data_IF_310840765202
#
_entry.id   IF_310840765202
#
_cell.length_a   1.000
_cell.length_b   1.000
_cell.length_c   1.000
_cell.angle_alpha   90.00
_cell.angle_beta   90.00
_cell.angle_gamma   90.00
#
_symmetry.space_group_name_H-M   'P 1'
#
loop_
_entity.id
_entity.type
_entity.pdbx_description
1 polymer ?
#
# COMPACT_ATOMS: atom_id res chain seq x y z
N UNK A 1 13.87 -9.62 -11.95
CA UNK A 1 13.67 -8.52 -11.70
C UNK A 1 12.36 -8.57 -10.76
N UNK A 2 12.91 -7.58 -9.75
CA UNK A 2 11.41 -7.53 -8.58
C UNK A 2 10.92 -6.64 -9.36
N UNK A 3 9.24 -6.05 -9.37
CA UNK A 3 8.18 -5.43 -9.49
C UNK A 3 7.73 -4.84 -8.03
N UNK A 4 8.20 -3.50 -8.38
CA UNK A 4 7.91 -2.96 -7.07
C UNK A 4 6.43 -1.94 -7.23
N UNK A 5 5.60 -2.09 -6.43
CA UNK A 5 4.60 -1.28 -6.27
C UNK A 5 4.58 -0.33 -4.77
N UNK A 6 4.11 0.84 -5.18
CA UNK A 6 3.76 2.08 -4.22
C UNK A 6 2.72 1.90 -3.91
N UNK A 7 2.06 2.21 -2.71
CA UNK A 7 0.94 2.77 -2.30
C UNK A 7 0.90 4.06 -1.35
N UNK A 8 0.33 4.86 -1.99
CA UNK A 8 0.31 6.30 -1.40
C UNK A 8 -1.12 6.13 -0.80
N UNK A 9 -0.95 6.88 0.30
CA UNK A 9 -2.23 7.35 1.59
C UNK A 9 -1.84 7.76 2.42
N UNK A 10 -3.59 8.63 2.44
CA UNK A 10 -3.42 9.62 3.87
C UNK A 10 -3.89 8.94 4.61
N UNK A 11 -4.91 9.59 5.61
CA UNK A 11 -5.36 8.90 6.97
C UNK A 11 -4.80 9.42 8.17
N UNK A 12 -4.94 9.08 9.48
CA UNK A 12 -4.73 9.68 10.57
C UNK A 12 -3.71 8.85 11.27
N UNK A 13 -3.11 9.09 12.37
CA UNK A 13 -2.04 8.33 13.31
C UNK A 13 -2.85 6.57 13.56
N UNK A 14 -4.35 7.33 13.95
CA UNK A 14 -5.49 5.84 14.19
C UNK A 14 -5.64 5.01 13.11
N UNK A 15 -5.30 5.24 12.00
CA UNK A 15 -5.59 4.55 10.86
C UNK A 15 -4.43 4.11 10.67
N UNK A 16 -3.40 4.64 10.69
CA UNK A 16 -1.92 3.89 10.53
C UNK A 16 -1.43 2.62 11.45
N UNK A 17 -2.24 3.05 12.53
CA UNK A 17 -2.77 1.67 13.90
C UNK A 17 -2.77 0.98 12.97
N UNK A 18 -4.08 0.74 12.86
CA UNK A 18 -5.01 -0.08 11.37
C UNK A 18 -4.60 -0.91 10.58
N UNK A 19 -3.52 0.25 9.90
CA UNK A 19 -3.27 -0.31 8.45
C UNK A 19 -2.03 -1.52 8.86
N UNK A 20 -0.91 -1.41 10.02
CA UNK A 20 -0.27 -1.91 10.73
C UNK A 20 -0.29 -3.25 11.38
N UNK A 21 -1.87 -2.94 11.91
CA UNK A 21 -2.36 -4.90 12.53
C UNK A 21 -2.64 -5.36 11.38
N UNK A 22 -3.07 -4.47 10.07
CA UNK A 22 -3.40 -5.52 9.06
C UNK A 22 -1.98 -6.04 8.36
N UNK A 23 -1.22 -5.74 8.29
CA UNK A 23 -0.04 -6.38 7.76
C UNK A 23 0.47 -7.32 8.91
N UNK A 24 0.33 -7.19 9.71
CA UNK A 24 0.47 -8.25 11.07
C UNK A 24 -0.77 -9.23 11.04
N UNK A 25 -1.46 -9.31 10.27
CA UNK A 25 -3.01 -10.32 10.42
C UNK A 25 -2.03 -10.90 8.54
N UNK A 26 -1.28 -10.37 7.91
CA UNK A 26 -1.16 -10.92 6.64
C UNK A 26 0.51 -11.48 6.60
N UNK A 27 1.14 -11.23 7.42
CA UNK A 27 2.77 -11.41 7.60
C UNK A 27 3.37 -11.09 8.73
N UNK A 28 4.81 -11.16 8.65
CA UNK A 28 5.39 -11.13 9.82
C UNK A 28 6.22 -9.74 9.50
N UNK A 29 5.52 -8.54 9.96
CA UNK A 29 6.20 -7.15 9.85
C UNK A 29 7.48 -7.51 10.93
N UNK A 30 8.42 -6.18 10.63
CA UNK A 30 9.07 -6.05 11.92
C UNK A 30 9.00 -4.57 11.94
N UNK A 31 9.87 -3.80 12.67
CA UNK A 31 9.88 -2.11 13.29
C UNK A 31 11.54 -2.56 12.73
N UNK A 32 11.64 -1.19 12.09
CA UNK A 32 12.85 -0.79 11.11
C UNK A 32 13.96 0.05 13.04
N UNK A 33 14.98 -0.24 13.49
CA UNK A 33 15.48 0.10 14.75
C UNK A 33 15.97 1.35 14.05
N UNK A 34 16.41 1.80 13.01
CA UNK A 34 17.37 2.96 12.43
C UNK A 34 16.56 3.83 11.91
N UNK A 35 14.92 3.46 11.28
CA UNK A 35 14.08 4.43 10.61
C UNK A 35 12.85 4.82 11.59
N UNK A 36 12.30 5.71 12.60
CA UNK A 36 11.31 5.34 13.43
C UNK A 36 10.02 5.95 12.49
N UNK A 37 8.88 4.80 13.14
CA UNK A 37 8.08 4.16 11.97
C UNK A 37 7.89 3.92 10.99
N UNK A 38 8.77 3.23 10.66
CA UNK A 38 8.85 2.11 9.33
C UNK A 38 8.75 0.98 10.05
N UNK A 39 8.32 -0.05 8.95
CA UNK A 39 7.77 -1.83 9.48
C UNK A 39 8.34 -2.23 7.78
N UNK A 40 8.99 -3.22 7.88
CA UNK A 40 9.00 -3.94 6.34
C UNK A 40 9.72 -5.39 6.92
N UNK A 41 8.84 -6.54 6.12
CA UNK A 41 9.37 -7.77 5.99
C UNK A 41 8.19 -8.52 5.12
N UNK A 42 8.04 -9.90 5.18
CA UNK A 42 7.30 -10.18 4.13
C UNK A 42 5.64 -11.20 4.42
N UNK A 43 4.96 -10.75 3.28
CA UNK A 43 3.56 -11.05 3.62
C UNK A 43 3.20 -12.34 3.18
N UNK A 44 2.55 -13.37 3.41
CA UNK A 44 1.89 -14.44 3.30
C UNK A 44 3.00 -15.37 3.35
N UNK A 45 3.14 -16.18 2.10
CA UNK A 45 4.74 -17.56 2.13
C UNK A 45 5.36 -16.38 1.22
N UNK A 46 6.00 -15.49 1.62
CA UNK A 46 7.14 -14.89 0.89
C UNK A 46 6.71 -14.48 -0.29
N UNK A 47 5.60 -13.89 -1.05
CA UNK A 47 5.22 -13.58 -1.80
C UNK A 47 5.09 -12.13 -2.20
N UNK A 48 5.32 -11.36 -1.55
CA UNK A 48 5.09 -9.98 -1.34
C UNK A 48 6.21 -9.59 -0.16
N UNK A 49 7.36 -8.77 -0.87
CA UNK A 49 8.51 -8.09 0.84
C UNK A 49 7.74 -6.38 1.03
N UNK A 50 7.21 -6.28 2.08
CA UNK A 50 6.64 -4.71 2.17
C UNK A 50 7.15 -3.85 3.00
N UNK A 51 7.23 -2.82 2.67
CA UNK A 51 7.92 -1.70 3.75
C UNK A 51 6.48 -0.84 3.82
N UNK A 52 6.10 -0.26 4.84
CA UNK A 52 5.44 1.23 5.58
C UNK A 52 5.93 1.97 6.53
N UNK A 53 5.52 3.31 5.76
CA UNK A 53 6.36 4.12 6.69
C UNK A 53 5.27 5.50 6.96
N UNK A 54 5.17 5.48 8.05
CA UNK A 54 4.50 6.91 8.36
C UNK A 54 5.28 8.06 8.45
N UNK A 55 5.29 9.39 7.92
CA UNK A 55 5.57 10.48 7.53
C UNK A 55 4.90 11.35 7.47
N UNK A 56 4.26 12.49 8.98
CA UNK A 56 2.78 12.72 9.59
C UNK A 56 3.59 14.49 8.81
N UNK A 57 4.80 15.11 9.22
CA UNK A 57 4.80 16.48 8.96
C UNK A 57 5.83 17.08 8.23
N UNK A 58 6.98 16.10 7.93
CA UNK A 58 8.26 16.47 6.89
C UNK A 58 7.92 15.97 5.68
N UNK A 59 7.15 14.80 5.35
CA UNK A 59 6.79 14.16 4.10
C UNK A 59 5.25 14.03 3.46
N UNK A 60 4.57 15.46 3.56
CA UNK A 60 3.44 15.42 3.58
C UNK A 60 3.59 15.82 1.95
N UNK A 61 3.15 15.39 0.87
CA UNK A 61 3.10 15.34 -0.56
C UNK A 61 1.68 15.28 -0.81
N UNK A 62 1.46 15.82 -2.18
CA UNK A 62 0.66 15.10 -2.73
C UNK A 62 1.16 14.19 -3.52
N UNK A 63 -0.13 13.35 -4.02
CA UNK A 63 -0.13 12.05 -4.92
C UNK A 63 1.05 12.35 -6.11
N UNK A 64 2.25 10.93 -6.18
CA UNK A 64 3.52 11.12 -7.19
C UNK A 64 2.88 10.46 -8.57
N UNK A 65 2.26 9.71 -8.32
CA UNK A 65 1.30 8.49 -9.05
C UNK A 65 0.95 9.32 -9.84
N UNK A 66 1.39 9.28 -11.33
CA UNK A 66 0.85 9.39 -12.47
C UNK A 66 -0.42 8.52 -12.90
N UNK A 67 -1.05 9.21 -13.99
CA UNK A 67 -2.58 9.10 -14.19
C UNK A 67 -3.12 8.67 -12.84
N UNK A 68 -3.37 9.50 -11.42
CA UNK A 68 -4.08 9.15 -10.53
C UNK A 68 -5.73 9.24 -10.27
N UNK A 69 -6.00 9.70 -11.53
CA UNK A 69 -7.83 9.28 -11.81
C UNK A 69 -8.49 10.49 -10.93
N UNK A 70 -8.08 11.28 -10.71
CA UNK A 70 -8.57 12.62 -10.20
C UNK A 70 -8.26 12.52 -8.71
N UNK A 71 -7.83 11.56 -8.24
CA UNK A 71 -7.76 11.30 -6.52
C UNK A 71 -6.62 12.91 -6.09
N UNK A 72 -6.95 13.17 -5.12
CA UNK A 72 -6.78 14.25 -4.58
C UNK A 72 -6.89 14.30 -3.05
N UNK A 73 -5.55 14.21 -2.26
CA UNK A 73 -5.51 13.96 -0.79
C UNK A 73 -3.56 14.16 -0.24
N UNK A 74 -3.74 14.46 0.41
CA UNK A 74 -2.02 14.48 1.32
C UNK A 74 -1.76 13.47 1.66
N UNK A 75 -0.79 12.75 1.04
CA UNK A 75 0.14 11.45 1.77
C UNK A 75 0.55 11.83 2.64
N UNK A 76 0.30 10.65 3.82
CA UNK A 76 0.62 10.95 4.77
C UNK A 76 1.70 9.65 5.77
N UNK A 77 1.47 8.11 4.71
CA UNK A 77 2.05 7.47 4.93
C UNK A 77 2.12 6.27 3.07
N UNK A 78 3.29 5.47 3.48
CA UNK A 78 3.16 5.32 2.10
C UNK A 78 3.56 3.51 2.49
N UNK A 79 3.37 2.75 1.70
CA UNK A 79 3.66 1.01 1.48
C UNK A 79 4.81 1.23 -0.02
N UNK A 80 5.59 0.45 0.13
CA UNK A 80 5.95 -0.44 -0.89
C UNK A 80 5.92 -1.75 -0.52
N UNK A 81 5.48 -2.90 -2.27
CA UNK A 81 5.14 -3.78 -2.22
C UNK A 81 6.19 -4.66 -3.04
N UNK A 82 6.96 -5.22 -2.82
CA UNK A 82 8.02 -6.13 -3.72
C UNK A 82 7.37 -7.15 -3.66
N UNK A 83 7.59 -7.62 -5.35
CA UNK A 83 6.46 -8.97 -5.55
C UNK A 83 7.80 -9.75 -6.08
N UNK A 84 7.43 -10.82 -5.32
CA UNK A 84 8.22 -12.54 -6.07
C UNK A 84 7.97 -13.10 -7.50
N UNK A 85 8.11 -12.15 -8.85
CA UNK A 85 7.49 -12.81 -9.98
C UNK A 85 7.43 -14.38 -10.21
N UNK A 86 8.08 -15.46 -9.29
CA UNK A 86 7.57 -16.81 -9.29
C UNK A 86 6.69 -17.12 -8.22
N UNK A 87 5.99 -16.20 -7.93
CA UNK A 87 4.62 -16.44 -7.05
C UNK A 87 3.79 -15.21 -7.31
N UNK A 88 3.81 -14.39 -9.02
CA UNK A 88 2.93 -13.12 -9.53
C UNK A 88 1.67 -13.57 -8.45
N UNK A 89 0.67 -14.39 -9.09
CA UNK A 89 -0.52 -14.29 -9.04
C UNK A 89 -0.85 -14.29 -7.35
N UNK A 90 -0.19 -15.06 -6.32
CA UNK A 90 0.04 -14.95 -4.86
C UNK A 90 -0.21 -13.77 -4.62
N UNK A 91 1.26 -12.74 -5.33
CA UNK A 91 1.62 -11.47 -4.48
C UNK A 91 0.05 -10.59 -4.95
N UNK A 92 -0.37 -10.78 -6.11
CA UNK A 92 -1.90 -10.03 -6.69
C UNK A 92 -2.73 -10.03 -5.51
N UNK A 93 -2.49 -11.57 -5.44
CA UNK A 93 -4.15 -11.37 -4.03
C UNK A 93 -3.55 -11.19 -2.96
N UNK A 94 -2.97 -11.56 -2.41
CA UNK A 94 -2.12 -10.78 -1.12
C UNK A 94 -2.51 -9.71 -1.06
N UNK A 95 -2.32 -8.67 -2.09
CA UNK A 95 -1.97 -6.89 -1.87
C UNK A 95 -3.38 -6.70 -2.17
N UNK A 96 -4.53 -7.56 -2.75
CA UNK A 96 -5.86 -6.78 -3.17
C UNK A 96 -6.42 -7.46 -1.77
N UNK A 97 -5.85 -8.25 -0.87
CA UNK A 97 -6.62 -8.47 0.19
C UNK A 97 -6.20 -7.89 1.20
N UNK A 98 -4.56 -7.12 1.43
CA UNK A 98 -4.38 -5.89 2.09
C UNK A 98 -5.34 -4.93 1.67
N UNK A 99 -5.72 -4.39 0.74
CA UNK A 99 -6.09 -2.83 0.37
C UNK A 99 -7.85 -3.37 0.56
N UNK A 100 -8.44 -4.40 0.46
CA UNK A 100 -10.05 -4.73 0.61
C UNK A 100 -10.20 -4.58 2.16
N UNK A 101 -9.23 -5.02 3.07
CA UNK A 101 -9.49 -5.04 4.37
C UNK A 101 -8.91 -3.50 4.94
N UNK A 102 -8.12 -3.03 4.58
CA UNK A 102 -7.85 -1.68 4.59
C UNK A 102 -9.05 -0.59 4.46
N UNK A 103 -9.56 -1.13 2.98
CA UNK A 103 -10.78 -0.44 2.58
C UNK A 103 -11.99 -0.67 3.55
N UNK A 104 -12.08 -1.86 4.36
CA UNK A 104 -12.92 -2.10 5.31
C UNK A 104 -13.17 -1.60 6.37
N UNK A 105 -11.67 -1.08 7.06
CA UNK A 105 -11.67 -0.91 8.26
C UNK A 105 -11.19 0.73 9.14
N UNK A 106 -10.85 1.17 7.54
CA UNK A 106 -10.35 2.58 7.34
C UNK A 106 -11.10 3.23 6.54
N UNK A 107 -11.25 4.98 6.69
CA UNK A 107 -11.87 5.52 5.91
C UNK A 107 -10.05 6.22 4.56
N UNK A 108 -9.23 5.62 4.76
CA UNK A 108 -8.09 5.73 4.35
C UNK A 108 -8.17 6.20 2.81
N UNK A 109 -7.57 7.32 1.85
CA UNK A 109 -7.86 7.19 0.70
C UNK A 109 -6.96 6.39 0.19
N UNK A 110 -6.24 6.31 -1.11
CA UNK A 110 -4.64 5.38 -1.39
C UNK A 110 -4.41 5.65 -3.11
N UNK A 111 -3.46 5.54 -3.49
CA UNK A 111 -3.18 4.84 -4.54
C UNK A 111 -2.67 4.24 -4.83
N UNK A 112 -3.06 3.18 -5.77
CA UNK A 112 -1.59 1.52 -5.80
C UNK A 112 -1.01 2.34 -7.19
N UNK A 113 0.12 1.94 -7.95
CA UNK A 113 0.82 2.21 -8.82
C UNK A 113 1.97 1.62 -9.19
N UNK A 114 2.52 0.99 -10.16
CA UNK A 114 3.72 0.25 -10.64
C UNK A 114 4.49 1.68 -10.88
N UNK A 115 5.26 1.89 -9.59
CA UNK A 115 6.13 2.67 -9.88
C UNK A 115 6.23 4.23 -10.14
N UNK A 116 4.95 4.55 -9.31
CA UNK A 116 4.25 6.22 -9.71
C UNK A 116 3.55 5.96 -11.18
N UNK A 117 4.23 5.17 -12.09
CA UNK A 117 3.75 5.43 -13.44
C UNK A 117 2.07 5.15 -14.02
N UNK A 118 1.63 3.72 -13.54
CA UNK A 118 0.89 2.64 -13.70
C UNK A 118 -0.02 2.49 -12.56
N UNK A 119 -1.12 3.19 -12.94
CA UNK A 119 -2.20 2.95 -11.42
C UNK A 119 -2.83 1.63 -11.10
N UNK A 120 -3.11 0.70 -10.37
CA UNK A 120 -3.72 -0.45 -10.38
C UNK A 120 -4.66 -0.39 -9.48
N UNK A 121 -4.85 0.53 -8.71
CA UNK A 121 -5.82 0.63 -7.80
C UNK A 121 -6.02 1.99 -7.08
N UNK A 122 -7.50 2.46 -6.48
CA UNK A 122 -7.54 3.85 -6.15
C UNK A 122 -8.72 3.47 -4.81
N UNK A 123 -9.03 4.20 -4.46
CA UNK A 123 -9.94 4.60 -3.00
C UNK A 123 -9.85 5.76 -3.06
N UNK A 124 -10.85 6.88 -3.48
CA UNK A 124 -11.30 7.79 -2.92
C UNK A 124 -13.00 8.17 -2.34
N UNK A 125 -13.31 9.57 -1.51
CA UNK A 125 -14.32 9.48 -1.08
C UNK A 125 -15.36 9.43 -1.73
N UNK A 126 -15.62 10.05 -3.12
CA UNK A 126 -16.78 9.78 -4.03
C UNK A 126 -17.14 8.41 -4.64
N UNK A 127 -15.88 8.01 -5.24
CA UNK A 127 -15.84 6.89 -5.81
C UNK A 127 -15.90 5.20 -5.21
N UNK A 128 -15.10 5.21 -3.88
CA UNK A 128 -14.67 4.08 -3.08
C UNK A 128 -13.52 3.13 -3.87
N UNK A 129 -13.09 1.93 -3.64
CA UNK A 129 -12.41 1.24 -3.87
C UNK A 129 -12.62 1.06 -5.17
N UNK A 130 -11.66 1.13 -6.10
CA UNK A 130 -11.65 0.39 -7.88
C UNK A 130 -10.46 -0.36 -7.73
N UNK A 131 -10.54 -1.43 -8.14
CA UNK A 131 -9.28 -2.13 -8.68
C UNK A 131 -9.48 -2.70 -10.47
N UNK A 132 -8.03 -2.08 -10.63
CA UNK A 132 -7.58 -2.39 -12.23
C UNK A 132 -6.90 -3.11 -12.13
N UNK A 133 -5.83 -3.80 -11.65
CA UNK A 133 -5.16 -4.68 -11.93
C UNK A 133 -5.85 -5.81 -12.47
N UNK A 134 -5.38 -5.99 -13.68
CA UNK A 134 -5.46 -7.41 -14.31
C UNK A 134 -4.89 -8.47 -13.63
N UNK A 135 -5.40 -9.02 -12.68
CA UNK A 135 -4.69 -10.77 -12.43
C UNK A 135 -4.18 -11.53 -13.36
N UNK A 136 -4.53 -11.84 -14.46
CA UNK A 136 -4.31 -12.60 -15.48
C UNK A 136 -3.27 -11.98 -16.26
N UNK A 137 -2.13 -12.05 -16.72
CA UNK A 137 -1.64 -11.37 -17.52
C UNK A 137 -1.19 -12.03 -18.60
#
# INVERSE_FOLDING_TARGET
MALDMYLEVDGSEADWEVAKALLYELGMPRLDEHRPRTLWGALGNGEVFAEAQWAPLRSRNEIIAEGKHGCKFVVTCEFSFRINNSMYDEAVATIKTFLTRLTDRTCMQFVLSFQYEDVRAIRDRERGFEWFWNESR
#
